data_IF_187620097505
#
_entry.id   IF_187620097505
#
_cell.length_a   1.000
_cell.length_b   1.000
_cell.length_c   1.000
_cell.angle_alpha   90.00
_cell.angle_beta   90.00
_cell.angle_gamma   90.00
#
_symmetry.space_group_name_H-M   'P 1'
#
loop_
_entity.id
_entity.type
_entity.pdbx_description
1 polymer ?
#
# COMPACT_ATOMS: atom_id res chain seq x y z
N UNK A 1 -6.77 19.32 21.13
CA UNK A 1 -5.35 19.76 19.03
C UNK A 1 -6.04 19.91 18.27
N UNK A 2 -6.08 20.69 17.56
CA UNK A 2 -6.63 21.62 15.88
C UNK A 2 -5.32 20.89 14.80
N UNK A 3 -4.20 20.12 15.19
CA UNK A 3 -3.30 20.08 14.54
C UNK A 3 -3.70 19.06 13.11
N UNK A 4 -3.38 19.38 12.12
CA UNK A 4 -3.62 18.34 10.70
C UNK A 4 -2.29 17.84 10.84
N UNK A 5 -2.79 16.31 11.01
CA UNK A 5 -1.35 15.43 10.60
C UNK A 5 -1.77 14.57 9.15
N UNK A 6 -0.76 14.39 8.09
CA UNK A 6 -0.77 14.34 6.89
C UNK A 6 0.49 13.11 7.22
N UNK A 7 0.03 11.59 6.36
CA UNK A 7 1.20 10.95 5.82
C UNK A 7 1.56 11.07 4.59
N UNK A 8 2.56 11.32 4.01
CA UNK A 8 3.22 11.73 2.20
C UNK A 8 3.25 10.35 1.85
N UNK A 9 2.23 9.56 1.65
CA UNK A 9 2.19 8.05 1.10
C UNK A 9 3.04 7.95 0.15
N UNK A 10 3.16 8.83 -1.35
CA UNK A 10 4.78 8.72 -2.21
C UNK A 10 5.63 8.71 -2.06
N UNK A 11 5.75 9.73 -0.44
CA UNK A 11 6.74 9.77 -0.20
C UNK A 11 7.92 8.47 0.51
N UNK A 12 6.91 8.36 1.32
CA UNK A 12 7.03 6.78 2.06
C UNK A 12 7.29 5.58 1.24
N UNK A 13 6.17 5.84 0.47
CA UNK A 13 6.38 4.45 -1.05
C UNK A 13 8.20 4.33 -1.74
N UNK A 14 8.62 5.55 -1.73
CA UNK A 14 10.01 5.59 -2.39
C UNK A 14 11.27 5.84 -1.15
N UNK A 15 11.07 5.94 0.16
CA UNK A 15 12.13 6.19 1.00
C UNK A 15 12.99 4.42 1.24
N UNK A 16 13.85 4.67 1.23
CA UNK A 16 15.49 3.58 1.43
C UNK A 16 15.20 2.85 2.87
N UNK A 17 14.77 4.00 3.54
CA UNK A 17 14.86 3.77 4.96
C UNK A 17 13.40 2.64 5.15
N UNK A 18 12.42 2.87 4.21
CA UNK A 18 11.09 1.88 4.50
C UNK A 18 11.26 0.92 3.72
N UNK A 19 12.02 1.01 2.71
CA UNK A 19 11.90 -0.22 1.60
C UNK A 19 13.38 -0.14 0.73
N UNK A 20 13.72 -1.27 0.71
CA UNK A 20 15.52 -1.75 0.11
C UNK A 20 14.90 -1.77 -1.55
N UNK A 21 15.79 -0.59 -1.88
CA UNK A 21 15.70 -0.59 -3.61
C UNK A 21 14.28 -0.15 -4.09
N UNK A 22 13.82 1.19 -3.42
CA UNK A 22 12.62 1.56 -3.44
C UNK A 22 11.84 1.61 -4.78
N UNK A 23 12.68 2.79 -6.05
CA UNK A 23 12.69 2.80 -7.26
C UNK A 23 12.72 1.41 -7.85
N UNK A 24 12.60 0.42 -7.28
CA UNK A 24 12.90 -1.20 -8.38
C UNK A 24 11.62 -1.89 -7.89
N UNK A 25 10.57 -2.05 -9.23
CA UNK A 25 9.51 -2.81 -9.24
C UNK A 25 10.05 -4.17 -8.56
N UNK A 26 9.48 -4.66 -7.67
CA UNK A 26 9.81 -6.25 -7.68
C UNK A 26 8.19 -6.79 -6.60
N UNK A 27 7.52 -7.23 -6.87
CA UNK A 27 6.09 -8.26 -6.19
C UNK A 27 6.68 -8.97 -5.04
N UNK A 28 7.71 -9.30 -5.14
CA UNK A 28 8.35 -10.29 -4.19
C UNK A 28 8.06 -9.78 -3.02
N UNK A 29 8.84 -8.78 -2.74
CA UNK A 29 8.29 -7.89 -1.46
C UNK A 29 7.07 -7.59 -0.99
N UNK A 30 5.81 -8.32 -0.77
CA UNK A 30 4.66 -8.32 -0.67
C UNK A 30 4.38 -10.08 -0.21
N UNK A 31 5.17 -10.92 -0.50
CA UNK A 31 5.29 -12.26 0.16
C UNK A 31 6.17 -12.39 1.39
N UNK A 32 6.79 -11.47 1.88
CA UNK A 32 7.67 -11.69 3.47
C UNK A 32 5.62 -11.35 4.48
N UNK A 33 6.47 -12.03 5.25
CA UNK A 33 5.23 -12.03 6.29
C UNK A 33 5.38 -10.75 6.97
N UNK A 34 6.76 -9.90 6.81
CA UNK A 34 6.93 -8.69 7.58
C UNK A 34 6.47 -7.33 7.40
N UNK A 35 6.05 -7.67 5.47
CA UNK A 35 5.47 -6.32 4.49
C UNK A 35 3.60 -6.61 4.66
N UNK A 36 3.31 -7.69 5.67
CA UNK A 36 1.81 -7.28 5.98
C UNK A 36 1.38 -6.94 7.62
N UNK A 37 2.79 -6.86 8.32
CA UNK A 37 2.51 -6.41 9.15
C UNK A 37 2.92 -5.57 9.60
N UNK A 38 3.97 -4.39 8.96
CA UNK A 38 4.30 -2.87 8.78
C UNK A 38 3.57 -2.11 8.19
N UNK A 39 3.14 -1.14 8.49
CA UNK A 39 1.98 0.02 8.01
C UNK A 39 2.81 0.48 6.49
N UNK A 40 3.29 -0.58 5.76
CA UNK A 40 3.94 -0.66 4.10
C UNK A 40 2.88 -0.28 2.87
N UNK A 41 1.52 -1.27 3.47
CA UNK A 41 0.34 -1.54 2.50
C UNK A 41 -1.00 -0.28 2.87
N UNK A 42 -0.44 0.70 2.72
CA UNK A 42 -1.63 2.40 3.00
C UNK A 42 -2.14 2.89 2.01
N UNK A 43 -2.21 2.08 0.39
CA UNK A 43 -2.49 2.60 -0.68
C UNK A 43 -4.52 3.48 -0.57
N UNK A 44 -4.44 2.09 0.23
CA UNK A 44 -6.34 2.55 0.39
C UNK A 44 -6.80 2.83 1.93
N UNK A 45 -6.06 3.66 2.94
CA UNK A 45 -5.92 4.51 3.97
C UNK A 45 -5.79 3.13 5.22
N UNK A 46 -6.28 3.00 5.78
CA UNK A 46 -6.26 2.17 7.20
C UNK A 46 -7.71 2.64 7.98
N UNK A 47 -8.11 1.52 8.78
CA UNK A 47 -9.10 1.28 10.17
C UNK A 47 -10.58 1.84 9.33
N UNK A 48 -11.31 2.66 10.51
CA UNK A 48 -12.93 2.77 9.96
C UNK A 48 -12.88 3.50 8.76
N UNK A 49 -12.06 4.18 8.49
CA UNK A 49 -11.70 5.29 7.33
C UNK A 49 -11.03 5.38 6.20
N UNK A 50 -10.81 3.78 6.08
CA UNK A 50 -10.15 2.65 4.54
C UNK A 50 -11.08 3.51 3.51
N UNK A 51 -10.76 3.00 2.47
CA UNK A 51 -11.26 3.22 0.83
C UNK A 51 -12.56 2.10 1.05
N UNK A 52 -13.73 2.37 1.12
CA UNK A 52 -14.93 1.45 1.25
C UNK A 52 -14.95 0.23 0.15
N UNK A 53 -14.44 1.11 -0.61
CA UNK A 53 -14.50 0.11 -2.36
C UNK A 53 -12.81 -0.49 -2.66
N UNK A 54 -12.51 -0.41 -1.37
CA UNK A 54 -11.01 -1.41 -1.24
C UNK A 54 -11.22 -2.73 -2.16
N UNK A 55 -11.97 -3.57 -1.09
CA UNK A 55 -12.36 -4.65 -1.98
C UNK A 55 -12.74 -5.20 -3.72
N UNK A 56 -13.46 -4.19 -3.82
CA UNK A 56 -14.13 -4.04 -5.16
C UNK A 56 -12.72 -3.87 -5.77
N UNK A 57 -12.40 -2.83 -5.46
CA UNK A 57 -10.64 -2.32 -7.02
C UNK A 57 -10.22 -3.58 -6.66
N UNK A 58 -9.62 -4.03 -5.79
CA UNK A 58 -8.69 -5.80 -5.15
C UNK A 58 -8.94 -6.51 -6.42
N UNK A 59 -10.51 -6.82 -6.27
CA UNK A 59 -11.47 -7.94 -7.13
C UNK A 59 -11.14 -7.66 -8.47
N UNK A 60 -12.07 -6.44 -8.85
CA UNK A 60 -12.02 -6.03 -10.25
C UNK A 60 -10.33 -6.11 -10.95
N UNK A 61 -9.33 -5.65 -10.39
CA UNK A 61 -7.88 -5.23 -10.85
C UNK A 61 -7.30 -7.10 -11.06
N UNK A 62 -7.72 -7.66 -10.01
CA UNK A 62 -7.22 -9.13 -10.16
C UNK A 62 -8.02 -9.96 -11.52
N UNK A 63 -9.28 -9.80 -11.28
CA UNK A 63 -9.91 -10.18 -12.58
C UNK A 63 -9.89 -9.93 -13.96
N UNK A 64 -9.14 -8.53 -13.94
CA UNK A 64 -8.63 -7.85 -15.41
C UNK A 64 -6.86 -8.53 -15.17
N UNK A 65 -6.55 -8.53 -14.39
CA UNK A 65 -4.69 -8.77 -14.79
C UNK A 65 -5.25 -10.46 -15.14
N UNK A 66 -6.11 -11.10 -14.44
CA UNK A 66 -5.78 -12.54 -14.83
C UNK A 66 -6.60 -13.18 -15.95
N UNK A 67 -7.63 -11.80 -16.57
CA UNK A 67 -8.17 -12.13 -17.89
C UNK A 67 -7.37 -12.02 -19.12
N UNK A 68 -6.55 -10.84 -18.94
CA UNK A 68 -5.52 -10.52 -20.03
C UNK A 68 -4.25 -11.20 -19.73
#
# INVERSE_FOLDING_TARGET
>A
PQTLCQVALYALGRSPEVFSNPQRYDPKRWLMKEATTSFRALAFGFGARQCIGRRLAEVEMMLFLGHV
#
